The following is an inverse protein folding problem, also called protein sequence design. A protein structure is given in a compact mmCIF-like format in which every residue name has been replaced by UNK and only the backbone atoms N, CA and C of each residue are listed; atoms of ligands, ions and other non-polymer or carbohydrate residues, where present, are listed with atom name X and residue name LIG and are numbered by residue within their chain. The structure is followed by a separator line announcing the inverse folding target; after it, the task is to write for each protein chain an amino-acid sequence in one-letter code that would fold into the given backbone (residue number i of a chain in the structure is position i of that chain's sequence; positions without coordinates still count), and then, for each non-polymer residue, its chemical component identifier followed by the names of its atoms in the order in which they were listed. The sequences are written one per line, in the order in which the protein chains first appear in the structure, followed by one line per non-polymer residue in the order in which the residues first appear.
data_IF_136150896013
#
_entry.id   IF_136150896013
#
_cell.length_a   1.000
_cell.length_b   1.000
_cell.length_c   1.000
_cell.angle_alpha   90.00
_cell.angle_beta   90.00
_cell.angle_gamma   90.00
#
_symmetry.space_group_name_H-M   'P 1'
#
loop_
_entity.id
_entity.type
_entity.pdbx_description
1 polymer ?
#
# COMPACT_ATOMS: atom_id res chain seq x y z
N UNK A 1 15.05 -0.92 -0.68
CA UNK A 1 14.11 0.62 -0.88
C UNK A 1 12.96 0.16 -2.32
N UNK A 2 12.41 0.78 -2.41
CA UNK A 2 10.88 0.84 -3.31
C UNK A 2 11.56 0.75 -4.76
N UNK A 3 12.20 2.26 -4.93
CA UNK A 3 13.26 2.31 -5.62
C UNK A 3 14.10 1.07 -6.55
N UNK A 4 14.78 0.68 -5.79
CA UNK A 4 15.35 -1.09 -6.19
C UNK A 4 14.53 -1.87 -7.04
N UNK A 5 13.44 -1.82 -6.09
CA UNK A 5 12.45 -2.98 -6.40
C UNK A 5 12.07 -2.79 -7.57
N UNK A 6 11.43 -1.51 -7.98
CA UNK A 6 10.75 -1.31 -9.46
C UNK A 6 12.14 -1.40 -10.71
N UNK A 7 13.55 -1.04 -10.33
CA UNK A 7 14.42 -0.97 -10.73
C UNK A 7 15.04 -2.30 -11.32
N UNK A 8 14.67 -3.29 -10.11
CA UNK A 8 14.89 -4.41 -10.83
C UNK A 8 13.76 -5.29 -11.38
N UNK A 9 12.36 -4.83 -11.58
CA UNK A 9 11.47 -5.23 -12.11
C UNK A 9 11.89 -4.99 -13.91
N UNK A 10 12.13 -3.42 -13.93
CA UNK A 10 12.33 -3.12 -15.05
C UNK A 10 13.44 -3.00 -15.89
N UNK A 11 14.48 -3.82 -15.16
CA UNK A 11 15.84 -4.14 -15.22
C UNK A 11 15.81 -5.72 -16.08
N UNK A 12 14.36 -6.46 -15.51
CA UNK A 12 14.20 -7.81 -15.57
C UNK A 12 14.94 -8.67 -14.53
N UNK A 13 15.64 -8.22 -13.54
CA UNK A 13 16.30 -8.92 -12.50
C UNK A 13 15.12 -9.53 -11.99
N UNK A 14 13.70 -9.39 -11.53
CA UNK A 14 13.04 -9.88 -10.77
C UNK A 14 11.69 -9.82 -11.48
N UNK A 15 10.71 -10.74 -11.62
CA UNK A 15 9.75 -10.73 -12.79
C UNK A 15 8.57 -9.53 -11.98
N UNK A 16 8.36 -9.60 -10.72
CA UNK A 16 7.31 -9.27 -10.06
C UNK A 16 8.16 -8.51 -8.54
N UNK A 17 7.34 -7.06 -8.46
CA UNK A 17 7.53 -6.61 -7.02
C UNK A 17 6.30 -6.06 -6.30
N UNK A 18 6.46 -6.13 -5.13
CA UNK A 18 5.00 -5.59 -4.44
C UNK A 18 5.56 -4.73 -3.70
N UNK A 19 4.31 -3.57 -3.89
CA UNK A 19 4.73 -2.13 -3.72
C UNK A 19 3.32 -1.22 -2.84
N UNK A 20 3.56 -1.24 -1.63
CA UNK A 20 3.06 -0.53 -0.84
C UNK A 20 2.26 1.41 -1.52
N UNK A 21 0.54 0.80 -1.56
CA UNK A 21 0.39 2.06 -2.71
C UNK A 21 -0.48 2.75 -0.94
N UNK A 22 -1.11 2.67 -0.43
CA UNK A 22 -2.01 2.83 0.66
C UNK A 22 -2.38 2.27 1.89
N UNK A 23 -2.36 3.12 3.05
CA UNK A 23 -2.95 2.48 4.53
C UNK A 23 -4.37 3.40 4.62
N UNK A 24 -5.09 2.25 4.92
CA UNK A 24 -6.40 2.82 5.58
C UNK A 24 -6.23 4.17 6.47
N UNK A 25 -5.24 3.75 7.16
CA UNK A 25 -4.99 4.96 8.17
C UNK A 25 -4.57 6.27 7.90
N UNK A 26 -3.57 5.96 7.43
CA UNK A 26 -2.35 6.96 7.11
C UNK A 26 -2.07 7.18 5.93
N UNK A 27 -3.25 6.58 5.59
CA UNK A 27 -3.56 7.33 4.12
C UNK A 27 -2.46 6.71 2.75
N UNK A 28 -2.17 7.69 1.98
CA UNK A 28 -0.93 7.66 0.46
C UNK A 28 0.54 7.01 1.05
N UNK A 29 0.99 6.23 0.55
CA UNK A 29 2.83 5.78 -0.22
C UNK A 29 2.76 6.50 -1.17
N UNK A 30 3.02 8.48 -0.96
CA UNK A 30 2.90 8.93 -2.50
C UNK A 30 4.34 8.45 -3.27
N UNK A 31 5.62 8.08 -3.00
CA UNK A 31 6.77 7.19 -3.67
C UNK A 31 6.58 6.45 -5.00
N UNK A 32 5.73 5.68 -4.39
CA UNK A 32 5.47 4.18 -4.86
C UNK A 32 4.22 4.57 -6.21
N UNK A 33 3.57 5.43 -6.24
CA UNK A 33 2.93 5.77 -7.35
C UNK A 33 3.27 6.84 -8.39
N UNK A 34 4.23 7.18 -7.41
CA UNK A 34 5.17 8.28 -8.48
C UNK A 34 6.16 7.16 -9.14
N UNK A 35 6.98 5.98 -9.51
CA UNK A 35 7.69 5.20 -9.64
C UNK A 35 7.22 4.36 -10.49
N UNK A 36 5.78 4.36 -10.52
CA UNK A 36 4.96 3.34 -11.43
C UNK A 36 5.15 4.34 -12.83
N UNK A 37 4.54 5.66 -12.76
CA UNK A 37 4.53 6.73 -13.83
C UNK A 37 5.94 7.12 -14.40
N UNK A 38 6.78 6.81 -14.01
CA UNK A 38 7.97 6.79 -14.35
C UNK A 38 8.94 6.29 -15.21
N UNK A 39 7.69 5.05 -15.14
CA UNK A 39 8.78 3.91 -15.44
C UNK A 39 8.06 2.56 -16.13
N UNK A 40 8.67 1.70 -16.89
CA UNK A 40 7.88 0.75 -17.93
C UNK A 40 7.48 -0.54 -16.97
N UNK A 41 6.59 -0.36 -16.22
CA UNK A 41 5.81 -1.42 -15.56
C UNK A 41 4.71 -1.25 -15.41
N UNK A 42 4.15 -2.47 -15.29
CA UNK A 42 2.80 -2.43 -15.53
C UNK A 42 2.18 -2.76 -13.67
N UNK A 43 1.09 -2.47 -13.17
CA UNK A 43 0.02 -2.79 -12.28
C UNK A 43 -0.41 -4.61 -13.03
N UNK A 44 0.00 -5.72 -12.33
CA UNK A 44 -0.72 -6.90 -12.28
C UNK A 44 -1.19 -7.72 -11.51
N UNK A 45 -1.43 -6.77 -10.39
CA UNK A 45 -2.45 -7.49 -9.33
C UNK A 45 -2.73 -6.17 -8.09
N UNK A 46 -3.63 -6.33 -7.35
CA UNK A 46 -3.58 -5.80 -6.08
C UNK A 46 -3.45 -7.12 -5.12
N UNK A 47 -3.03 -6.37 -3.87
CA UNK A 47 -3.26 -7.07 -2.47
C UNK A 47 -3.74 -6.08 -1.61
N UNK A 48 -5.12 -6.47 -1.09
CA UNK A 48 -5.43 -5.77 0.09
C UNK A 48 -4.94 -7.15 1.77
N UNK A 49 -3.94 -6.41 2.41
CA UNK A 49 -3.75 -6.79 3.85
C UNK A 49 -4.20 -5.99 4.82
N UNK A 50 -4.57 -6.77 5.88
CA UNK A 50 -5.13 -6.08 7.20
C UNK A 50 -3.42 -6.17 8.10
N UNK A 51 -3.33 -5.35 8.77
CA UNK A 51 -2.15 -4.65 9.55
C UNK A 51 -2.63 -4.91 10.80
N UNK A 52 -2.27 -6.48 11.72
CA UNK A 52 -2.43 -6.56 12.46
C UNK A 52 -1.21 -6.45 13.74
N UNK A 53 -1.03 -5.15 14.67
CA UNK A 53 -0.09 -5.11 15.57
C UNK A 53 -0.50 -6.33 17.23
N UNK A 54 0.53 -6.96 17.61
CA UNK A 54 0.73 -8.00 18.59
C UNK A 54 1.73 -8.04 19.14
N UNK A 55 1.69 -7.52 20.70
CA UNK A 55 3.34 -7.67 21.47
C UNK A 55 3.48 -8.82 21.64
N UNK A 56 4.67 -9.00 21.25
CA UNK A 56 5.77 -10.19 21.44
C UNK A 56 7.01 -9.51 22.23
N UNK A 57 7.32 -10.94 22.70
CA UNK A 57 8.22 -11.36 23.55
C UNK A 57 9.20 -12.38 23.54
N UNK A 58 10.30 -12.82 24.27
CA UNK A 58 10.77 -13.90 24.23
C UNK A 58 10.36 -15.18 25.03
N UNK A 59 10.53 -16.15 24.42
CA UNK A 59 9.31 -17.24 25.50
C UNK A 59 10.41 -17.15 26.96
N UNK A 60 9.13 -17.69 27.56
CA UNK A 60 8.58 -17.50 28.93
C UNK A 60 8.84 -15.90 30.15
N UNK A 61 8.36 -14.96 28.91
CA UNK A 61 8.43 -13.55 28.97
C UNK A 61 6.97 -13.13 29.78
N UNK A 62 6.94 -12.33 30.83
CA UNK A 62 5.42 -11.44 31.03
C UNK A 62 4.99 -10.41 30.68
N UNK A 63 4.01 -10.11 30.57
CA UNK A 63 4.04 -8.35 30.27
C UNK A 63 4.08 -7.87 31.45
N UNK A 64 4.34 -8.10 32.98
CA UNK A 64 4.46 -7.45 34.03
C UNK A 64 6.36 -7.43 33.93
N UNK A 65 7.24 -8.26 33.36
CA UNK A 65 8.49 -7.92 33.27
C UNK A 65 8.85 -7.34 32.10
N UNK A 66 7.99 -6.60 31.60
CA UNK A 66 8.57 -5.19 30.31
C UNK A 66 8.89 -3.84 31.04
N UNK A 67 10.00 -3.78 29.81
CA UNK A 67 10.43 -2.53 30.63
C UNK A 67 10.79 -1.43 28.98
N UNK A 68 10.94 -2.28 28.21
CA UNK A 68 10.90 -1.68 26.86
C UNK A 68 10.29 -2.37 25.80
N UNK A 69 9.84 -1.13 24.73
CA UNK A 69 9.09 -1.83 23.66
C UNK A 69 9.28 -1.30 22.45
N UNK A 70 9.98 -2.08 21.22
CA UNK A 70 10.60 -1.73 19.89
C UNK A 70 9.58 -1.63 18.58
N UNK A 71 9.57 -1.24 17.83
CA UNK A 71 9.04 -1.03 16.82
C UNK A 71 9.37 0.09 16.17
N UNK A 72 8.63 -0.14 14.85
CA UNK A 72 8.86 1.45 13.73
C UNK A 72 7.78 2.09 14.52
N UNK A 73 8.25 3.46 14.20
CA UNK A 73 7.26 4.86 14.81
C UNK A 73 6.18 4.58 14.14
N UNK A 74 5.30 4.50 13.45
CA UNK A 74 4.60 4.46 12.99
C UNK A 74 3.50 3.22 13.61
N UNK A 75 3.95 1.97 13.71
CA UNK A 75 3.17 1.19 14.93
C UNK A 75 2.91 1.28 16.43
N UNK A 76 4.27 2.10 16.73
CA UNK A 76 3.84 2.41 18.26
C UNK A 76 2.93 3.43 18.06
N UNK A 77 3.08 4.24 17.55
CA UNK A 77 1.84 5.29 16.81
C UNK A 77 0.29 4.69 16.95
N UNK A 78 -0.28 3.75 16.04
CA UNK A 78 -1.03 2.99 15.93
C UNK A 78 -1.44 1.89 16.92
N UNK A 79 -0.68 1.99 17.95
CA UNK A 79 -1.00 0.96 19.27
C UNK A 79 -0.57 2.28 20.46
N UNK A 80 -1.00 3.37 20.04
CA UNK A 80 -0.66 4.37 21.30
C UNK A 80 -1.47 4.46 23.13
N UNK A 81 -2.97 3.87 22.44
CA UNK A 81 -3.84 3.78 23.58
C UNK A 81 -3.97 2.54 24.50
N UNK A 82 -2.57 1.30 23.75
CA UNK A 82 -2.30 0.02 24.46
C UNK A 82 -1.22 0.57 25.25
N UNK A 83 -0.54 1.13 24.68
CA UNK A 83 0.44 1.42 25.31
C UNK A 83 0.52 2.97 26.52
N UNK A 84 -0.30 3.63 26.46
CA UNK A 84 -1.01 4.26 27.27
C UNK A 84 -1.11 3.40 28.31
N UNK A 85 -1.77 2.47 28.63
CA UNK A 85 -2.11 1.73 29.84
C UNK A 85 -0.46 1.60 30.92
N UNK A 86 0.87 1.41 30.26
CA UNK A 86 2.38 1.40 30.84
C UNK A 86 3.18 2.22 30.42
N UNK A 87 2.73 3.49 31.31
CA UNK A 87 3.27 4.70 31.03
C UNK A 87 5.22 4.65 31.47
N UNK A 88 5.34 3.72 32.34
CA UNK A 88 6.53 3.53 32.67
C UNK A 88 7.84 2.43 31.43
N UNK A 89 6.86 2.05 30.33
CA UNK A 89 7.42 1.25 29.62
C UNK A 89 8.37 2.56 28.59
N UNK A 90 9.95 1.90 28.31
CA UNK A 90 10.30 2.76 27.10
C UNK A 90 9.75 2.54 25.87
N UNK A 91 9.92 3.44 25.06
CA UNK A 91 9.21 3.15 23.29
C UNK A 91 10.40 3.70 22.77
N UNK A 92 11.22 2.46 22.00
CA UNK A 92 12.36 2.68 21.32
C UNK A 92 12.20 2.28 19.25
N UNK A 93 12.26 3.39 18.78
CA UNK A 93 12.15 3.44 17.55
C UNK A 93 13.17 2.44 16.28
N UNK A 94 12.52 1.83 16.09
CA UNK A 94 13.00 1.16 14.98
C UNK A 94 13.06 1.36 13.45
N UNK A 95 13.85 0.62 12.58
CA UNK A 95 13.52 1.29 10.97
C UNK A 95 12.45 0.33 10.41
N UNK A 96 11.66 -0.78 11.17
CA UNK A 96 10.39 -1.47 10.82
C UNK A 96 10.18 -2.75 12.29
N UNK A 97 9.05 -3.59 12.11
CA UNK A 97 8.56 -4.17 12.87
C UNK A 97 9.30 -5.42 13.00
N UNK A 98 10.08 -5.65 11.57
CA UNK A 98 10.62 -6.88 11.89
C UNK A 98 12.09 -7.09 12.10
N UNK A 99 12.70 -5.93 12.21
CA UNK A 99 13.97 -5.73 12.76
C UNK A 99 13.90 -5.69 14.34
N UNK A 100 12.72 -4.81 14.55
CA UNK A 100 12.51 -5.00 15.96
C UNK A 100 12.19 -6.63 17.15
N UNK A 101 11.38 -7.47 15.62
CA UNK A 101 11.34 -8.93 16.29
C UNK A 101 12.41 -9.62 16.76
N UNK A 102 13.19 -9.36 15.11
CA UNK A 102 14.67 -9.70 14.98
C UNK A 102 15.35 -9.82 16.18
N UNK A 103 15.49 -8.27 16.54
CA UNK A 103 16.41 -7.90 17.94
C UNK A 103 15.71 -8.46 18.95
N UNK A 104 14.50 -8.68 19.49
CA UNK A 104 14.52 -9.20 20.49
C UNK A 104 14.73 -10.71 20.80
N UNK A 105 14.74 -11.52 19.63
CA UNK A 105 14.86 -12.67 19.81
C UNK A 105 16.58 -12.90 19.53
N UNK A 106 17.05 -12.26 19.04
CA UNK A 106 18.49 -12.10 19.03
C UNK A 106 19.05 -11.72 20.61
N UNK A 107 18.68 -10.94 21.23
CA UNK A 107 18.82 -10.18 22.63
C UNK A 107 18.40 -11.61 23.97
N UNK A 108 17.65 -11.64 23.65
CA UNK A 108 17.21 -13.02 24.89
C UNK A 108 16.82 -12.04 25.65
N UNK A 109 16.50 -10.82 25.80
CA UNK A 109 15.99 -10.34 27.32
C UNK A 109 14.69 -10.14 27.28
N UNK A 110 14.33 -10.87 28.43
CA UNK A 110 12.76 -10.86 28.92
C UNK A 110 12.16 -9.46 29.48
N UNK A 111 13.08 -8.44 29.72
CA UNK A 111 12.47 -6.84 29.74
C UNK A 111 12.23 -6.54 28.57
N UNK A 112 12.28 -7.07 27.05
CA UNK A 112 12.26 -6.07 26.06
C UNK A 112 10.87 -7.22 25.42
N UNK A 113 10.04 -6.25 24.86
CA UNK A 113 9.39 -6.59 23.80
C UNK A 113 9.23 -6.26 22.86
N UNK A 114 8.66 -6.59 21.63
CA UNK A 114 8.13 -5.65 20.25
C UNK A 114 6.54 -5.57 20.06
N UNK A 115 6.40 -4.76 19.22
CA UNK A 115 5.25 -4.40 18.03
C UNK A 115 5.29 -5.39 16.91
N UNK A 116 4.44 -6.24 16.42
CA UNK A 116 5.01 -6.75 15.13
C UNK A 116 3.76 -7.72 14.92
N UNK A 117 3.53 -8.09 13.43
CA UNK A 117 2.71 -9.21 13.13
C UNK A 117 3.23 -10.69 13.81
N UNK A 118 2.21 -11.35 13.25
CA UNK A 118 2.12 -13.29 14.17
C UNK A 118 2.93 -13.92 13.06
N UNK A 119 3.78 -13.62 11.95
CA UNK A 119 4.43 -14.41 11.39
C UNK A 119 5.90 -13.87 11.74
N UNK A 120 6.05 -12.98 11.82
CA UNK A 120 7.70 -12.56 12.62
C UNK A 120 7.98 -13.09 14.33
N UNK A 121 6.58 -13.29 14.76
CA UNK A 121 6.64 -14.04 15.66
C UNK A 121 7.24 -15.77 15.50
N UNK A 122 6.55 -16.21 14.49
CA UNK A 122 6.80 -17.65 13.66
C UNK A 122 8.22 -17.72 13.81
N UNK A 123 8.81 -16.74 12.99
CA UNK A 123 10.29 -16.67 12.18
C UNK A 123 11.77 -16.29 13.27
N UNK A 124 10.80 -15.62 14.45
CA UNK A 124 11.98 -14.93 15.39
C UNK A 124 11.75 -16.09 16.62
N UNK A 125 10.83 -16.99 16.73
CA UNK A 125 10.73 -18.00 17.82
C UNK A 125 10.34 -16.99 19.13
N UNK A 126 9.19 -15.97 18.85
CA UNK A 126 8.72 -15.01 19.98
C UNK A 126 7.84 -15.81 20.44
N UNK A 127 7.01 -15.45 21.59
CA UNK A 127 6.13 -15.61 22.36
C UNK A 127 4.90 -14.19 21.87
N UNK A 128 3.97 -14.32 22.48
CA UNK A 128 2.50 -14.05 22.19
C UNK A 128 2.11 -13.38 23.26
N UNK A 129 2.70 -12.28 23.99
CA UNK A 129 2.19 -11.14 24.93
C UNK A 129 1.00 -11.06 25.04
N UNK A 130 0.92 -10.09 24.61
CA UNK A 130 -0.92 -9.53 23.66
C UNK A 130 -1.01 -9.48 22.92
N UNK A 131 -2.15 -10.02 22.11
CA UNK A 131 -2.74 -9.90 20.36
C UNK A 131 -3.36 -8.73 20.57
N UNK A 132 -3.67 -8.49 19.01
CA UNK A 132 -4.23 -7.09 18.97
C UNK A 132 -4.26 -5.90 19.48
N UNK A 133 -3.09 -5.51 19.52
CA UNK A 133 -2.88 -3.94 20.61
C UNK A 133 -3.36 -2.88 19.61
N UNK A 134 -3.46 -2.68 18.00
CA UNK A 134 -3.98 -1.89 17.73
C UNK A 134 -4.70 -1.23 17.91
N UNK A 135 -5.13 0.63 18.10
CA UNK A 135 -6.00 1.74 18.30
C UNK A 135 -6.99 1.46 17.56
N UNK A 136 -6.97 1.21 16.01
CA UNK A 136 -8.18 0.63 15.29
C UNK A 136 -7.96 -0.65 14.58
N UNK A 137 -9.00 -1.39 14.09
CA UNK A 137 -9.30 -2.98 14.17
C UNK A 137 -9.37 -2.78 12.82
N UNK A 138 -9.82 -2.06 12.11
CA UNK A 138 -9.90 -1.97 10.70
C UNK A 138 -8.83 -1.06 10.20
N UNK A 139 -7.76 -1.90 10.26
CA UNK A 139 -6.37 -1.17 9.11
C UNK A 139 -5.84 -2.20 8.11
N UNK A 140 -5.91 -1.78 7.06
CA UNK A 140 -5.49 -2.47 6.02
C UNK A 140 -4.17 -1.55 4.97
N UNK A 141 -3.73 -2.09 4.85
CA UNK A 141 -2.89 -1.81 3.58
C UNK A 141 -2.77 -2.18 2.18
N UNK A 142 -3.35 -1.73 1.24
CA UNK A 142 -3.14 -1.82 -0.23
C UNK A 142 -1.52 -2.23 -1.13
N UNK A 143 -1.69 -2.99 -1.68
CA UNK A 143 -0.08 -3.28 -2.43
C UNK A 143 -0.50 -3.52 -4.01
N UNK A 144 0.45 -2.75 -4.76
CA UNK A 144 0.68 -3.49 -6.07
C UNK A 144 1.02 -4.17 -6.01
N UNK A 145 0.87 -5.48 -7.08
CA UNK A 145 1.63 -6.08 -7.61
C UNK A 145 2.34 -5.65 -9.00
N UNK A 146 3.68 -5.27 -9.43
CA UNK A 146 3.77 -4.68 -10.75
C UNK A 146 4.91 -5.52 -11.35
N UNK A 147 5.12 -5.63 -12.49
CA UNK A 147 6.02 -6.47 -13.55
C UNK A 147 6.19 -5.22 -14.95
N UNK A 148 7.21 -5.52 -15.57
CA UNK A 148 7.59 -5.27 -16.60
C UNK A 148 6.86 -6.07 -17.94
N UNK A 149 6.02 -6.82 -17.46
CA UNK A 149 4.91 -6.95 -18.69
C UNK A 149 3.76 -6.72 -18.16
N UNK A 150 2.93 -6.37 -19.52
CA UNK A 150 1.64 -6.42 -19.23
C UNK A 150 1.08 -7.53 -19.25
N UNK A 151 0.72 -8.20 -18.28
CA UNK A 151 -0.25 -9.27 -17.67
C UNK A 151 -1.59 -9.60 -17.25
N UNK A 152 -2.80 -9.62 -18.99
CA UNK A 152 -3.90 -9.63 -18.38
C UNK A 152 -4.16 -10.86 -17.73
N UNK A 153 -5.18 -10.70 -16.38
CA UNK A 153 -5.72 -12.18 -16.29
C UNK A 153 -7.12 -11.90 -16.78
N UNK A 154 -7.74 -13.05 -17.19
CA UNK A 154 -8.89 -13.72 -17.86
C UNK A 154 -10.17 -12.97 -16.73
N UNK A 155 -9.58 -13.01 -15.54
CA UNK A 155 -10.69 -12.52 -14.29
C UNK A 155 -10.37 -11.30 -13.84
N UNK A 156 -9.69 -10.32 -14.61
CA UNK A 156 -9.07 -8.54 -14.33
C UNK A 156 -10.70 -7.77 -13.84
N UNK A 157 -10.55 -7.20 -12.80
CA UNK A 157 -11.51 -6.31 -12.21
C UNK A 157 -11.67 -5.14 -12.04
N UNK A 158 -10.25 -4.74 -12.13
CA UNK A 158 -9.89 -3.30 -12.05
C UNK A 158 -8.46 -2.91 -12.83
N UNK A 159 -9.10 -1.53 -13.16
CA UNK A 159 -8.46 -0.69 -13.98
C UNK A 159 -7.45 0.59 -12.99
N UNK A 160 -6.47 0.77 -13.35
CA UNK A 160 -5.48 1.72 -13.16
C UNK A 160 -5.18 2.57 -14.03
N UNK A 161 -5.24 3.70 -14.15
CA UNK A 161 -4.78 4.84 -15.18
C UNK A 161 -4.78 6.13 -14.60
N UNK A 162 -3.71 6.84 -15.36
CA UNK A 162 -2.93 8.10 -14.92
C UNK A 162 -3.76 9.37 -16.11
N UNK A 163 -4.07 10.30 -16.30
CA UNK A 163 -4.41 10.86 -17.21
C UNK A 163 -4.06 12.24 -16.90
N UNK A 164 -3.95 13.67 -17.76
CA UNK A 164 -4.35 14.50 -17.56
C UNK A 164 -4.93 15.49 -18.48
N UNK A 165 -5.86 16.58 -18.10
CA UNK A 165 -6.87 17.56 -18.82
C UNK A 165 -6.26 18.92 -18.78
N UNK A 166 -6.55 19.12 -19.59
CA UNK A 166 -6.46 21.17 -19.59
C UNK A 166 -6.33 22.06 -18.49
N UNK A 167 -5.57 22.66 -18.03
CA UNK A 167 -5.68 23.75 -16.77
C UNK A 167 -6.99 24.61 -17.12
N UNK A 168 -8.21 24.41 -17.42
CA UNK A 168 -9.00 25.16 -17.43
C UNK A 168 -10.60 24.93 -16.60
N UNK A 169 -11.54 26.03 -16.69
CA UNK A 169 -12.68 25.48 -15.88
C UNK A 169 -13.55 23.87 -16.59
N UNK A 170 -14.09 23.22 -15.73
CA UNK A 170 -14.70 22.40 -16.14
C UNK A 170 -14.21 20.94 -16.72
N UNK A 171 -12.83 21.12 -17.20
CA UNK A 171 -11.92 20.35 -17.67
C UNK A 171 -12.09 18.95 -16.93
N UNK A 172 -11.95 18.77 -15.79
CA UNK A 172 -11.52 17.80 -14.91
C UNK A 172 -13.07 17.70 -14.82
N UNK A 173 -13.96 17.78 -14.78
CA UNK A 173 -15.31 17.20 -14.11
C UNK A 173 -16.14 16.84 -15.75
N UNK A 174 -15.38 17.33 -17.26
CA UNK A 174 -15.81 16.34 -18.00
C UNK A 174 -15.22 14.98 -17.96
N UNK A 175 -14.52 15.29 -18.08
CA UNK A 175 -13.27 13.86 -17.82
C UNK A 175 -14.07 12.99 -16.91
N UNK A 176 -14.24 12.98 -15.96
CA UNK A 176 -15.25 12.64 -14.59
C UNK A 176 -16.53 11.80 -14.91
N UNK A 177 -16.89 12.91 -16.02
CA UNK A 177 -18.37 12.81 -16.66
C UNK A 177 -18.67 11.11 -17.49
N UNK A 178 -17.16 11.07 -18.05
CA UNK A 178 -17.37 10.09 -18.90
C UNK A 178 -17.80 8.79 -17.90
N UNK A 179 -16.75 8.20 -16.88
CA UNK A 179 -17.10 7.20 -15.60
C UNK A 179 -18.38 7.16 -15.37
N UNK A 180 -19.63 7.88 -15.05
CA UNK A 180 -20.83 8.07 -15.12
C UNK A 180 -21.42 7.99 -16.06
N UNK A 181 -20.95 8.66 -17.09
CA UNK A 181 -22.25 8.25 -18.23
C UNK A 181 -21.92 6.55 -19.03
N UNK A 182 -20.40 5.91 -18.85
CA UNK A 182 -20.31 4.41 -18.96
C UNK A 182 -20.87 3.60 -17.85
N UNK A 183 -21.25 4.41 -16.14
CA UNK A 183 -21.45 3.38 -15.29
C UNK A 183 -20.07 2.73 -14.81
N UNK A 184 -19.24 3.05 -14.79
CA UNK A 184 -17.88 2.78 -14.40
C UNK A 184 -18.07 3.43 -12.91
N UNK A 185 -17.82 2.64 -12.45
CA UNK A 185 -17.35 2.82 -10.62
C UNK A 185 -15.85 2.93 -10.06
N UNK A 186 -15.62 4.70 -10.10
CA UNK A 186 -14.10 5.42 -9.76
C UNK A 186 -14.04 4.42 -8.33
N UNK A 187 -13.41 3.95 -7.60
CA UNK A 187 -12.57 3.68 -6.15
C UNK A 187 -11.54 4.31 -5.45
N UNK A 188 -11.12 5.10 -6.63
CA UNK A 188 -9.63 5.72 -6.34
C UNK A 188 -9.58 7.14 -7.54
N UNK A 189 -9.11 8.06 -7.07
CA UNK A 189 -8.69 9.43 -7.57
C UNK A 189 -8.19 10.26 -6.97
N UNK A 190 -7.08 10.57 -7.15
CA UNK A 190 -5.53 11.54 -6.72
C UNK A 190 -5.15 12.57 -7.90
N UNK A 191 -4.76 13.52 -7.38
CA UNK A 191 -4.36 14.13 -8.09
C UNK A 191 -2.67 14.07 -7.34
N UNK A 192 -1.50 14.54 -8.28
CA UNK A 192 -0.32 14.88 -8.83
C UNK A 192 -0.37 15.76 -9.36
N UNK A 193 0.99 16.83 -9.10
CA UNK A 193 1.75 17.92 -9.56
C UNK A 193 2.18 17.27 -10.49
N UNK A 194 2.16 17.69 -12.11
CA UNK A 194 3.19 17.34 -13.12
C UNK A 194 5.01 17.85 -12.65
N UNK A 195 5.91 16.83 -12.50
CA UNK A 195 7.54 17.79 -12.74
C UNK A 195 7.51 18.85 -13.38
N UNK A 196 8.13 20.10 -13.49
CA UNK A 196 8.55 20.58 -14.12
C UNK A 196 7.56 21.91 -15.01
N UNK A 197 6.12 21.65 -14.09
CA UNK A 197 4.95 21.93 -15.02
C UNK A 197 4.07 22.87 -14.32
N UNK A 198 4.30 23.91 -13.61
CA UNK A 198 3.21 24.14 -12.27
C UNK A 198 2.07 24.43 -12.42
N UNK A 199 1.31 24.06 -11.76
CA UNK A 199 -0.29 23.97 -11.86
C UNK A 199 -0.84 23.20 -12.67
N UNK A 200 0.05 22.23 -13.00
CA UNK A 200 -0.49 21.24 -14.01
C UNK A 200 -0.82 19.52 -13.30
N UNK A 201 -1.71 19.05 -13.48
CA UNK A 201 -1.54 17.92 -12.83
C UNK A 201 -1.56 16.60 -13.34
N UNK A 202 -0.84 15.49 -12.61
CA UNK A 202 -1.84 13.83 -13.15
C UNK A 202 -3.00 13.66 -12.70
N UNK A 203 -3.75 13.04 -12.75
CA UNK A 203 -4.84 12.25 -12.47
C UNK A 203 -4.63 10.93 -12.48
N UNK A 204 -4.74 9.94 -10.97
CA UNK A 204 -4.38 8.93 -11.10
C UNK A 204 -5.74 8.25 -10.64
N UNK A 205 -6.74 7.22 -11.48
CA UNK A 205 -7.95 6.54 -11.37
C UNK A 205 -7.82 5.20 -11.64
N UNK A 206 -8.28 4.66 -10.48
CA UNK A 206 -8.66 3.71 -10.18
C UNK A 206 -10.30 3.23 -10.46
N UNK A 207 -10.82 2.44 -11.31
CA UNK A 207 -12.06 1.89 -11.36
C UNK A 207 -12.15 0.96 -11.87
N UNK A 208 -13.24 0.34 -11.31
CA UNK A 208 -14.10 -1.52 -11.70
C UNK A 208 -14.35 -1.40 -12.81
N UNK A 209 -14.05 -3.08 -13.75
CA UNK A 209 -14.12 -2.73 -15.00
C UNK A 209 -13.17 -3.74 -15.47
N UNK A 210 -13.38 -4.41 -16.89
CA UNK A 210 -12.39 -4.82 -17.75
C UNK A 210 -12.11 -4.47 -19.43
N UNK A 211 -10.60 -4.37 -19.53
CA UNK A 211 -10.68 -3.55 -20.90
C UNK A 211 -11.07 -4.35 -21.62
N UNK A 212 -11.58 -5.84 -21.72
CA UNK A 212 -12.58 -6.93 -22.89
C UNK A 212 -13.61 -6.35 -22.83
N UNK A 213 -14.20 -5.57 -21.95
CA UNK A 213 -15.46 -4.82 -21.78
C UNK A 213 -15.98 -3.70 -22.79
N UNK A 214 -16.68 -4.24 -23.75
CA UNK A 214 -17.08 -2.70 -25.22
C UNK A 214 -17.73 -1.48 -24.17
N UNK A 215 -18.34 -1.62 -23.18
CA UNK A 215 -18.47 -0.19 -22.57
C UNK A 215 -17.09 0.08 -22.37
N UNK A 216 -16.02 -0.36 -21.50
CA UNK A 216 -14.59 -0.17 -21.13
C UNK A 216 -14.09 0.58 -22.16
N UNK A 217 -14.08 0.15 -23.13
CA UNK A 217 -13.11 0.31 -24.55
C UNK A 217 -13.64 1.43 -25.16
N UNK A 218 -15.05 1.86 -24.82
CA UNK A 218 -15.44 3.37 -25.42
C UNK A 218 -15.42 4.28 -24.33
N UNK A 219 -15.34 4.24 -23.18
CA UNK A 219 -15.17 5.16 -22.15
C UNK A 219 -14.11 5.80 -22.36
N UNK A 220 -12.60 4.72 -22.31
CA UNK A 220 -11.11 5.21 -22.57
C UNK A 220 -10.61 5.94 -23.61
N UNK A 221 -11.85 5.68 -25.03
CA UNK A 221 -11.21 6.52 -26.15
C UNK A 221 -12.03 7.54 -26.12
N UNK A 222 -12.99 7.67 -25.21
CA UNK A 222 -13.51 9.22 -25.22
C UNK A 222 -12.87 9.78 -23.74
N UNK A 223 -12.22 9.31 -23.04
CA UNK A 223 -11.27 10.07 -22.03
C UNK A 223 -10.03 10.53 -22.81
N UNK A 224 -9.17 9.46 -23.66
CA UNK A 224 -8.42 9.99 -24.62
C UNK A 224 -8.76 11.23 -25.30
N UNK A 225 -10.02 11.58 -25.92
CA UNK A 225 -10.17 12.79 -26.27
C UNK A 225 -10.41 13.90 -25.76
N UNK A 226 -10.77 13.55 -24.51
CA UNK A 226 -10.82 14.28 -23.54
C UNK A 226 -9.95 14.93 -22.11
N UNK A 227 -8.74 14.03 -22.52
CA UNK A 227 -7.51 14.35 -21.88
C UNK A 227 -6.35 14.98 -22.97
N UNK A 228 -5.46 14.98 -22.44
CA UNK A 228 -4.07 15.65 -22.83
C UNK A 228 -2.84 14.37 -22.99
N UNK A 229 -3.28 13.55 -22.03
CA UNK A 229 -2.74 12.27 -21.78
C UNK A 229 -3.63 11.10 -21.04
N UNK A 230 -3.35 9.70 -21.65
CA UNK A 230 -3.66 9.05 -21.18
C UNK A 230 -2.74 7.74 -21.10
N UNK A 231 -2.81 6.82 -20.15
CA UNK A 231 -1.62 5.62 -20.15
C UNK A 231 -2.61 4.60 -19.03
N UNK A 232 -2.40 3.40 -19.49
CA UNK A 232 -3.14 2.83 -18.67
C UNK A 232 -1.95 1.89 -17.82
N UNK A 233 -2.46 1.71 -16.64
CA UNK A 233 -0.94 1.11 -16.15
C UNK A 233 -1.49 -0.13 -15.69
N UNK A 234 -2.48 -1.02 -15.94
CA UNK A 234 -2.95 -2.19 -15.66
C UNK A 234 -4.45 -2.55 -15.16
N UNK A 235 -4.73 -3.65 -16.07
CA UNK A 235 -5.96 -4.01 -15.56
C UNK A 235 -5.56 -5.57 -14.80
N UNK A 236 -6.69 -5.51 -13.78
CA UNK A 236 -5.54 -6.76 -12.77
C UNK A 236 -6.77 -6.98 -11.92
N UNK A 237 -6.12 -8.32 -11.13
CA UNK A 237 -7.41 -8.73 -10.19
C UNK A 237 -6.76 -8.20 -8.79
N UNK A 238 -7.94 -8.18 -7.93
CA UNK A 238 -7.56 -7.73 -6.58
C UNK A 238 -8.05 -8.94 -5.60
N UNK A 239 -6.90 -9.06 -4.64
CA UNK A 239 -6.75 -10.58 -3.71
C UNK A 239 -6.53 -9.96 -2.43
N UNK A 240 -7.79 -10.71 -2.16
CA UNK A 240 -7.51 -10.01 -0.20
C UNK A 240 -7.04 -11.94 0.13
N UNK A 241 -6.05 -11.20 1.16
CA UNK A 241 -4.81 -12.03 1.61
C UNK A 241 -5.19 -11.82 3.31
N UNK A 242 -6.10 -12.84 3.93
CA UNK A 242 -6.03 -13.17 5.47
C UNK A 242 -5.47 -14.23 5.67
N UNK A 243 -3.84 -14.00 6.41
CA UNK A 243 -2.79 -14.68 6.71
C UNK A 243 -3.26 -14.59 8.12
#
# INVERSE_FOLDING_TARGET
THRELVEGVEAGKVDFAILPIENSIVGEVRDSIDLINKRNIYIVGEVKHKIEHNLLGIKGSKIDDIKRVYSHEQALMQCSEFLGKYPEWEKIRMNNTALSAKYIGDTGNKENACIANMETRKMYNLELLQPDVNNEKENFTRFFIVSNKNLICENSEKISVITSTKNEAGALMKLLKVFSDYGLNMVNLKSRPKTNKPWEYYFYIDFEGNLEEEKVEKALEEIREKSIYLQILGNYKVYNVEI
#
